data_IF_878344973037
#
_entry.id   IF_878344973037
#
_cell.length_a   1.000
_cell.length_b   1.000
_cell.length_c   1.000
_cell.angle_alpha   90.00
_cell.angle_beta   90.00
_cell.angle_gamma   90.00
#
_symmetry.space_group_name_H-M   'P 1'
#
loop_
_entity.id
_entity.type
_entity.pdbx_description
1 polymer ?
#
# COMPACT_ATOMS: atom_id res chain seq x y z
N UNK A 1 43.94 -25.62 98.13
CA UNK A 1 43.26 -26.76 97.68
C UNK A 1 42.37 -26.31 96.85
N UNK A 2 42.74 -26.86 95.61
CA UNK A 2 42.26 -27.76 95.09
C UNK A 2 40.82 -27.95 94.04
N UNK A 3 40.41 -27.30 93.10
CA UNK A 3 39.86 -28.45 91.83
C UNK A 3 38.97 -27.72 91.63
N UNK A 4 38.61 -27.56 90.18
CA UNK A 4 38.80 -28.90 89.05
C UNK A 4 38.20 -28.49 87.90
N UNK A 5 38.50 -29.06 86.60
CA UNK A 5 37.82 -29.26 85.43
C UNK A 5 36.42 -28.18 84.56
N UNK A 6 36.65 -27.94 83.41
CA UNK A 6 36.40 -28.51 82.42
C UNK A 6 36.29 -27.87 81.57
N UNK A 7 36.88 -27.59 79.96
CA UNK A 7 36.51 -26.73 79.04
C UNK A 7 36.45 -28.08 77.98
N UNK A 8 35.03 -28.46 77.41
CA UNK A 8 34.50 -28.88 75.91
C UNK A 8 35.55 -28.70 74.98
N UNK A 9 35.48 -29.56 73.96
CA UNK A 9 36.30 -29.73 72.74
C UNK A 9 34.88 -29.35 71.96
N UNK A 10 35.04 -28.27 71.21
CA UNK A 10 34.25 -27.67 70.02
C UNK A 10 34.93 -28.25 68.88
N UNK A 11 34.02 -28.57 67.70
CA UNK A 11 34.32 -29.41 66.42
C UNK A 11 34.42 -27.78 65.78
N UNK A 12 35.07 -27.79 65.08
CA UNK A 12 35.14 -26.84 63.82
C UNK A 12 34.01 -26.91 62.87
N UNK A 13 32.79 -25.61 62.77
CA UNK A 13 32.69 -26.15 60.87
C UNK A 13 33.79 -25.11 59.91
N UNK A 14 33.14 -26.00 58.69
CA UNK A 14 33.99 -25.88 57.33
C UNK A 14 33.24 -24.77 56.62
N UNK A 15 34.15 -23.80 56.54
CA UNK A 15 34.01 -22.76 55.55
C UNK A 15 32.90 -23.25 54.42
N UNK A 16 31.83 -22.57 54.21
CA UNK A 16 31.18 -23.08 52.94
C UNK A 16 30.51 -21.20 52.18
N UNK A 17 31.35 -21.27 50.69
CA UNK A 17 30.86 -20.37 49.56
C UNK A 17 29.84 -19.65 50.09
N UNK A 18 29.23 -18.67 50.26
CA UNK A 18 28.23 -17.59 50.00
C UNK A 18 28.22 -17.49 48.38
N UNK A 19 26.94 -17.79 48.07
CA UNK A 19 26.96 -18.03 46.14
C UNK A 19 25.61 -16.97 46.15
N UNK A 20 25.18 -15.86 45.85
CA UNK A 20 23.94 -15.05 45.46
C UNK A 20 23.37 -15.13 44.28
N UNK A 21 22.17 -15.65 43.96
CA UNK A 21 21.83 -15.72 43.36
C UNK A 21 20.82 -14.90 42.97
N UNK A 22 21.18 -13.90 41.72
CA UNK A 22 20.52 -12.28 41.36
C UNK A 22 20.48 -11.74 39.97
N UNK A 23 21.35 -12.32 39.14
CA UNK A 23 20.99 -11.50 38.29
C UNK A 23 20.44 -12.41 36.67
N UNK A 24 20.42 -13.69 36.79
CA UNK A 24 19.87 -14.33 35.87
C UNK A 24 18.26 -14.06 34.89
N UNK A 25 17.92 -13.77 35.77
CA UNK A 25 15.69 -14.07 35.97
C UNK A 25 15.39 -12.79 35.15
N UNK A 26 15.86 -11.47 35.91
CA UNK A 26 15.56 -10.59 35.23
C UNK A 26 15.96 -10.20 33.76
N UNK A 27 17.41 -10.60 33.12
CA UNK A 27 17.44 -10.56 31.53
C UNK A 27 17.03 -11.68 30.77
N UNK A 28 16.35 -12.85 31.58
CA UNK A 28 15.46 -13.61 31.21
C UNK A 28 14.35 -13.41 30.38
N UNK A 29 13.76 -12.34 31.88
CA UNK A 29 12.42 -12.24 31.48
C UNK A 29 12.39 -10.96 30.31
N UNK A 30 13.74 -10.11 30.28
CA UNK A 30 13.97 -8.82 29.22
C UNK A 30 14.46 -9.69 27.78
N UNK A 31 14.67 -10.70 27.71
CA UNK A 31 14.83 -11.22 26.38
C UNK A 31 13.56 -11.68 26.02
N UNK A 32 12.74 -12.34 26.77
CA UNK A 32 11.49 -12.87 26.51
C UNK A 32 10.88 -11.76 25.98
N UNK A 33 10.66 -10.54 26.70
CA UNK A 33 9.94 -9.40 25.99
C UNK A 33 10.51 -8.83 24.93
N UNK A 34 11.40 -9.29 24.72
CA UNK A 34 11.82 -8.06 23.82
C UNK A 34 12.01 -9.07 21.91
N UNK A 35 11.77 -10.09 22.24
CA UNK A 35 11.49 -11.66 21.47
C UNK A 35 10.00 -11.44 20.90
N UNK A 36 8.88 -10.48 21.33
CA UNK A 36 7.52 -10.33 21.44
C UNK A 36 7.70 -9.20 19.95
N UNK A 37 8.71 -8.73 19.72
CA UNK A 37 8.49 -7.46 18.88
C UNK A 37 9.31 -7.69 17.68
N UNK A 38 8.78 -8.38 16.70
CA UNK A 38 9.78 -8.37 15.03
C UNK A 38 9.28 -8.92 14.36
N UNK A 39 7.79 -9.65 14.36
CA UNK A 39 7.72 -10.00 12.70
C UNK A 39 6.41 -9.17 12.06
N UNK A 40 7.07 -7.98 11.98
CA UNK A 40 6.24 -7.02 10.99
C UNK A 40 6.57 -7.54 9.70
N UNK A 41 5.86 -8.20 9.33
CA UNK A 41 6.37 -8.44 7.66
C UNK A 41 5.57 -7.45 7.08
N UNK A 42 6.88 -6.50 7.05
CA UNK A 42 5.72 -5.97 5.15
C UNK A 42 5.58 -6.10 4.12
N UNK A 43 4.96 -6.93 3.79
CA UNK A 43 4.11 -7.68 2.85
C UNK A 43 3.69 -6.02 2.24
N UNK A 44 4.38 -5.81 1.19
CA UNK A 44 4.51 -4.37 0.41
C UNK A 44 3.25 -4.83 -0.60
N UNK A 45 2.15 -4.55 -0.17
CA UNK A 45 1.24 -4.60 -1.15
C UNK A 45 1.47 -3.62 -2.28
N UNK A 46 1.69 -4.54 -3.68
CA UNK A 46 1.70 -3.64 -5.07
C UNK A 46 -0.04 -3.15 -5.04
N UNK A 47 -0.20 -1.91 -4.78
CA UNK A 47 -1.19 -1.57 -5.46
C UNK A 47 -1.55 -2.23 -6.32
N UNK A 48 -3.19 -2.44 -6.71
CA UNK A 48 -3.59 -2.55 -8.61
C UNK A 48 -3.76 -1.40 -9.13
N UNK A 49 -3.17 -1.21 -10.81
CA UNK A 49 -2.85 0.05 -11.49
C UNK A 49 -4.62 0.14 -11.51
N UNK A 50 -5.45 -0.43 -12.03
CA UNK A 50 -6.60 -0.54 -11.73
C UNK A 50 -7.29 0.70 -10.40
N UNK A 51 -7.00 0.24 -9.67
CA UNK A 51 -7.09 0.92 -8.10
C UNK A 51 -6.67 2.37 -7.98
N UNK A 52 -5.70 2.67 -8.30
CA UNK A 52 -4.75 3.47 -8.56
C UNK A 52 -5.22 4.13 -9.16
N UNK A 53 -5.44 4.29 -10.87
CA UNK A 53 -6.33 4.97 -11.59
C UNK A 53 -7.95 5.17 -11.00
N UNK A 54 -8.57 4.44 -10.32
CA UNK A 54 -9.95 4.20 -10.15
C UNK A 54 -9.95 5.58 -8.67
N UNK A 55 -9.07 5.72 -8.37
CA UNK A 55 -8.76 6.92 -7.09
C UNK A 55 -8.53 8.02 -7.71
N UNK A 56 -7.72 7.92 -8.16
CA UNK A 56 -7.44 9.28 -9.30
C UNK A 56 -8.33 9.77 -10.33
N UNK A 57 -9.57 9.11 -10.36
CA UNK A 57 -10.72 9.23 -10.89
C UNK A 57 -11.55 10.43 -10.28
N UNK A 58 -11.57 9.83 -9.13
CA UNK A 58 -12.25 10.46 -7.80
C UNK A 58 -11.97 11.71 -7.42
N UNK A 59 -10.88 12.30 -7.51
CA UNK A 59 -9.94 13.59 -7.78
C UNK A 59 -10.18 14.46 -8.44
N UNK A 60 -11.04 14.26 -10.26
CA UNK A 60 -11.11 14.65 -11.10
C UNK A 60 -11.90 15.36 -10.76
N UNK A 61 -11.96 16.81 -11.15
CA UNK A 61 -12.88 18.00 -10.73
C UNK A 61 -13.75 18.57 -12.22
N UNK A 62 -14.53 19.12 -12.48
CA UNK A 62 -15.26 19.89 -13.62
C UNK A 62 -14.13 21.31 -13.76
N UNK A 63 -14.10 21.15 -15.25
CA UNK A 63 -13.18 22.59 -15.66
C UNK A 63 -11.45 22.24 -15.34
N UNK A 64 -11.24 21.32 -14.79
CA UNK A 64 -10.33 20.62 -14.85
C UNK A 64 -9.07 21.00 -16.20
N UNK A 65 -7.95 21.63 -16.33
CA UNK A 65 -7.57 21.53 -17.37
C UNK A 65 -6.61 19.59 -17.71
N UNK A 66 -6.40 20.16 -19.33
CA UNK A 66 -5.82 18.79 -19.47
C UNK A 66 -4.67 18.20 -19.02
N UNK A 67 -3.81 19.23 -19.27
CA UNK A 67 -2.52 19.27 -18.16
C UNK A 67 -2.74 18.83 -16.99
N UNK A 68 -3.44 19.48 -16.06
CA UNK A 68 -3.15 18.67 -14.52
C UNK A 68 -4.29 17.64 -14.54
N UNK A 69 -4.65 16.91 -15.09
CA UNK A 69 -5.48 15.87 -15.47
C UNK A 69 -4.95 14.70 -15.92
N UNK A 70 -3.39 15.06 -16.70
CA UNK A 70 -2.51 14.14 -17.18
C UNK A 70 -1.68 14.19 -15.98
N UNK A 71 -1.06 15.18 -15.47
CA UNK A 71 -0.72 15.11 -14.06
C UNK A 71 -1.35 14.10 -13.04
N UNK A 72 -2.44 14.30 -12.52
CA UNK A 72 -3.33 13.94 -11.85
C UNK A 72 -3.47 12.29 -11.93
N UNK A 73 -3.72 11.81 -13.09
CA UNK A 73 -3.68 10.52 -13.77
C UNK A 73 -2.12 9.35 -14.26
N UNK A 74 -1.30 10.82 -14.28
CA UNK A 74 0.28 9.55 -14.78
C UNK A 74 -0.27 9.40 -16.23
N UNK A 75 1.15 9.41 -16.66
CA UNK A 75 1.37 8.90 -18.16
C UNK A 75 2.34 7.34 -18.68
N UNK A 76 2.73 7.28 -17.43
CA UNK A 76 3.15 5.59 -17.22
C UNK A 76 2.47 4.79 -17.67
N UNK A 77 3.31 3.58 -18.82
CA UNK A 77 2.52 2.49 -18.54
C UNK A 77 3.01 1.33 -17.70
N UNK A 78 2.01 1.05 -17.36
CA UNK A 78 1.66 -0.24 -16.51
C UNK A 78 2.32 -1.24 -17.42
N UNK A 79 3.43 -2.42 -16.54
CA UNK A 79 3.80 -3.84 -17.56
C UNK A 79 2.94 -4.56 -15.96
N UNK A 80 2.09 -5.64 -16.22
CA UNK A 80 2.11 -6.54 -15.65
C UNK A 80 2.96 -7.78 -15.77
N UNK A 81 3.29 -8.44 -14.60
CA UNK A 81 4.02 -10.03 -14.67
C UNK A 81 3.45 -10.43 -16.24
N UNK A 82 2.30 -10.35 -16.08
CA UNK A 82 1.68 -11.38 -17.22
C UNK A 82 1.14 -10.63 -18.24
N UNK A 83 0.68 -10.83 -19.68
CA UNK A 83 -0.02 -9.61 -20.37
C UNK A 83 1.07 -9.11 -20.86
N UNK A 84 0.29 -8.12 -21.52
CA UNK A 84 1.25 -6.81 -22.82
C UNK A 84 0.73 -5.40 -21.30
N UNK A 85 2.07 -4.23 -22.41
CA UNK A 85 1.95 -3.30 -21.65
C UNK A 85 0.53 -2.64 -21.65
N UNK A 86 -0.09 -1.91 -20.43
CA UNK A 86 -0.89 -1.16 -20.34
C UNK A 86 -0.74 0.32 -20.43
N UNK A 87 -0.78 1.39 -21.33
CA UNK A 87 -0.64 2.37 -21.20
C UNK A 87 -1.88 3.69 -20.31
N UNK A 88 -1.26 4.66 -20.10
CA UNK A 88 -2.10 5.56 -19.26
C UNK A 88 -2.01 7.02 -19.65
N UNK A 89 -3.34 7.49 -20.65
CA UNK A 89 -4.34 6.75 -20.57
C UNK A 89 -4.17 5.33 -21.87
N UNK A 90 -5.20 4.80 -21.57
CA UNK A 90 -5.49 3.42 -22.46
C UNK A 90 -5.33 3.39 -24.21
N UNK A 91 -6.35 4.40 -24.47
CA UNK A 91 -6.70 5.07 -25.81
C UNK A 91 -7.31 6.69 -25.51
N UNK A 92 -7.37 7.14 -26.36
CA UNK A 92 -7.38 8.63 -26.73
C UNK A 92 -8.57 8.56 -27.96
N UNK A 93 -9.67 9.16 -28.09
CA UNK A 93 -10.18 9.46 -29.57
C UNK A 93 -10.96 10.93 -29.90
N UNK A 94 -10.65 11.19 -30.45
CA UNK A 94 -11.09 12.82 -30.90
C UNK A 94 -12.71 12.65 -31.84
N UNK A 95 -13.76 13.22 -31.30
CA UNK A 95 -15.14 13.37 -31.66
C UNK A 95 -15.31 14.60 -32.13
N UNK A 96 -16.06 14.77 -33.24
CA UNK A 96 -16.62 15.81 -33.72
C UNK A 96 -18.12 15.63 -33.91
N UNK A 97 -18.89 16.93 -33.30
CA UNK A 97 -19.71 16.87 -33.21
C UNK A 97 -21.18 17.97 -33.91
N UNK A 98 -21.96 18.23 -33.56
CA UNK A 98 -22.41 19.75 -33.99
C UNK A 98 -22.47 20.76 -32.97
N UNK A 99 -22.02 20.20 -31.99
CA UNK A 99 -21.70 20.95 -30.55
C UNK A 99 -20.43 21.42 -30.92
N UNK A 100 -19.47 20.54 -31.20
CA UNK A 100 -18.33 21.36 -31.82
C UNK A 100 -17.13 19.92 -31.46
N UNK A 101 -16.04 20.04 -30.82
CA UNK A 101 -14.81 19.25 -30.88
C UNK A 101 -14.58 18.64 -29.71
N UNK A 102 -14.61 17.21 -29.46
CA UNK A 102 -13.82 16.89 -28.14
C UNK A 102 -13.09 15.78 -28.05
N UNK A 103 -12.25 15.81 -27.04
CA UNK A 103 -11.17 14.50 -27.09
C UNK A 103 -11.77 13.52 -25.60
N UNK A 104 -11.74 12.22 -25.72
CA UNK A 104 -11.76 11.71 -24.49
C UNK A 104 -10.84 10.69 -24.24
N UNK A 105 -10.51 10.72 -23.07
CA UNK A 105 -8.99 9.81 -22.94
C UNK A 105 -9.51 8.61 -21.96
N UNK A 106 -9.69 7.64 -22.46
CA UNK A 106 -9.90 6.05 -21.84
C UNK A 106 -8.96 5.74 -20.85
N UNK A 107 -9.50 5.30 -19.39
CA UNK A 107 -8.48 4.89 -18.10
C UNK A 107 -8.93 3.60 -18.15
N UNK A 108 -7.86 2.88 -17.70
CA UNK A 108 -8.15 1.65 -17.01
C UNK A 108 -8.35 1.36 -15.54
N UNK A 109 -9.63 1.13 -15.08
CA UNK A 109 -10.04 1.26 -13.85
C UNK A 109 -10.71 0.42 -13.43
N UNK A 110 -11.26 -0.81 -13.73
CA UNK A 110 -11.31 -2.56 -13.45
C UNK A 110 -10.69 -3.55 -13.58
N UNK A 111 -10.31 -4.72 -12.60
CA UNK A 111 -9.06 -5.07 -12.89
C UNK A 111 -9.23 -5.96 -14.29
N UNK A 112 -8.20 -6.13 -14.48
CA UNK A 112 -7.59 -6.90 -15.82
C UNK A 112 -7.86 -8.52 -15.95
N UNK A 113 -9.07 -9.37 -16.22
CA UNK A 113 -9.29 -10.48 -16.72
C UNK A 113 -8.06 -11.19 -17.64
N UNK A 114 -7.32 -11.74 -16.41
CA UNK A 114 -5.75 -12.33 -16.89
C UNK A 114 -5.94 -12.86 -18.70
N UNK A 115 -4.80 -13.15 -19.51
CA UNK A 115 -5.25 -13.32 -20.98
C UNK A 115 -6.08 -13.12 -21.68
N UNK A 116 -7.49 -11.85 -21.07
CA UNK A 116 -7.98 -11.54 -22.34
C UNK A 116 -8.03 -10.28 -22.72
N UNK A 117 -8.36 -9.46 -24.09
CA UNK A 117 -8.18 -8.23 -24.62
C UNK A 117 -8.75 -7.29 -23.87
N UNK A 118 -8.21 -5.95 -23.33
CA UNK A 118 -9.07 -4.79 -22.89
C UNK A 118 -9.98 -4.05 -23.62
N UNK A 119 -11.22 -4.61 -22.72
CA UNK A 119 -12.60 -4.50 -23.41
C UNK A 119 -13.15 -2.97 -22.54
N UNK A 120 -14.19 -2.31 -23.48
CA UNK A 120 -14.55 -1.00 -22.63
C UNK A 120 -15.25 -1.26 -21.48
N UNK A 121 -15.68 -2.48 -21.05
CA UNK A 121 -16.06 -2.90 -19.37
C UNK A 121 -14.91 -2.45 -18.85
N UNK A 122 -13.61 -2.49 -18.75
CA UNK A 122 -12.76 -2.22 -18.00
C UNK A 122 -12.81 -0.83 -17.47
N UNK A 123 -12.63 0.21 -18.90
CA UNK A 123 -12.26 1.26 -18.92
C UNK A 123 -13.40 2.81 -18.43
N UNK A 124 -12.67 3.84 -18.13
CA UNK A 124 -13.43 4.66 -17.78
C UNK A 124 -13.22 5.95 -18.59
N UNK A 125 -14.09 6.48 -19.55
CA UNK A 125 -13.72 7.84 -20.16
C UNK A 125 -13.64 8.96 -19.42
N UNK A 126 -13.00 10.15 -19.74
CA UNK A 126 -12.92 11.29 -19.28
C UNK A 126 -12.87 12.12 -20.58
N UNK A 127 -14.28 12.87 -20.36
CA UNK A 127 -14.44 13.93 -21.76
C UNK A 127 -13.95 15.40 -21.32
N UNK A 128 -13.16 15.78 -22.84
CA UNK A 128 -12.72 17.06 -22.57
C UNK A 128 -13.35 17.76 -23.70
N UNK A 129 -13.67 19.01 -23.81
CA UNK A 129 -13.69 20.04 -24.67
C UNK A 129 -12.58 21.10 -23.91
N UNK A 130 -12.45 22.22 -25.31
CA UNK A 130 -11.22 23.18 -25.06
C UNK A 130 -10.25 23.19 -24.26
N UNK A 131 -9.70 21.28 -24.34
CA UNK A 131 -8.53 21.03 -23.08
C UNK A 131 -9.00 21.01 -21.52
N UNK A 132 -10.43 21.04 -21.69
CA UNK A 132 -10.87 20.83 -20.14
C UNK A 132 -11.61 19.92 -20.20
N UNK A 133 -11.47 19.27 -19.14
CA UNK A 133 -12.71 18.28 -18.39
C UNK A 133 -14.24 18.95 -18.20
N UNK A 134 -15.43 18.07 -19.00
CA UNK A 134 -16.28 18.17 -18.96
C UNK A 134 -17.21 17.30 -18.67
N UNK A 135 -16.98 15.95 -18.45
CA UNK A 135 -16.96 15.21 -17.61
C UNK A 135 -16.63 13.86 -17.52
N UNK A 136 -16.78 12.64 -16.89
CA UNK A 136 -16.25 11.66 -17.00
C UNK A 136 -17.21 10.25 -16.90
N UNK A 137 -17.02 9.30 -17.28
CA UNK A 137 -17.75 7.94 -16.98
C UNK A 137 -18.73 7.77 -18.13
N UNK A 138 -19.47 6.57 -18.11
CA UNK A 138 -19.86 6.19 -19.32
C UNK A 138 -21.51 7.28 -19.77
N UNK A 139 -21.75 7.83 -18.91
CA UNK A 139 -23.25 8.57 -19.15
C UNK A 139 -22.61 10.20 -19.60
N UNK A 140 -20.82 10.36 -19.17
CA UNK A 140 -20.80 11.66 -20.17
C UNK A 140 -20.46 11.31 -21.44
N UNK A 141 -19.83 10.04 -21.40
CA UNK A 141 -19.17 10.10 -23.21
C UNK A 141 -20.32 9.75 -24.02
N UNK A 142 -21.61 9.27 -23.72
CA UNK A 142 -22.69 8.82 -24.59
C UNK A 142 -23.24 10.06 -24.64
N UNK A 143 -23.61 11.13 -23.76
CA UNK A 143 -24.03 12.15 -23.71
C UNK A 143 -23.37 13.17 -24.66
N UNK A 144 -22.16 13.18 -25.05
CA UNK A 144 -21.51 13.80 -26.19
C UNK A 144 -21.40 13.09 -27.44
N UNK A 145 -21.74 11.53 -27.41
CA UNK A 145 -21.49 11.46 -28.79
C UNK A 145 -22.97 10.95 -29.56
N UNK A 146 -23.95 11.48 -28.59
CA UNK A 146 -25.60 11.49 -29.38
C UNK A 146 -25.83 12.95 -29.51
N UNK A 147 -25.18 14.20 -29.49
CA UNK A 147 -25.04 15.78 -29.78
C UNK A 147 -25.01 15.73 -31.30
#
# INVERSE_FOLDING_TARGET
>A
MCARHVSKIAPRPRAAHTNRPGGSMRFLIAVLLMALVSTSCAVSQRKDFSVENKEKINRITMNMSKKDLLILMGTSTYRPNLGDPVPNPYRTEALRTRKGAYEVLFYFTEPVKANMPITDAELTPVVLRNEKVIGWGWAAYQEVREE
#
